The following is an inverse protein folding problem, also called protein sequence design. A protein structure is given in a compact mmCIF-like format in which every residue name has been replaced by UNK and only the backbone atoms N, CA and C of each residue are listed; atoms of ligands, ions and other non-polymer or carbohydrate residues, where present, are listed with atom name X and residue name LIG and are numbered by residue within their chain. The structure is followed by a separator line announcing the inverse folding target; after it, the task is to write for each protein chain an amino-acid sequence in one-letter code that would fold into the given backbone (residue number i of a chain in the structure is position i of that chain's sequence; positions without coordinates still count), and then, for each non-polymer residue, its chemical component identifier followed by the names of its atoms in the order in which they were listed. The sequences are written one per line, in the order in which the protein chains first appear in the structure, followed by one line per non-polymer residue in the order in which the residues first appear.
data_IF_885358126324
#
_entry.id   IF_885358126324
#
_cell.length_a   1.000
_cell.length_b   1.000
_cell.length_c   1.000
_cell.angle_alpha   90.00
_cell.angle_beta   90.00
_cell.angle_gamma   90.00
#
_symmetry.space_group_name_H-M   'P 1'
#
loop_
_entity.id
_entity.type
_entity.pdbx_description
1 polymer ?
#
# COMPACT_ATOMS: atom_id res chain seq x y z
N UNK A 1 3.81 5.45 -20.59
CA UNK A 1 4.29 5.50 -19.25
C UNK A 1 3.43 4.59 -18.12
N UNK A 2 4.06 3.90 -17.05
CA UNK A 2 3.58 3.22 -16.75
C UNK A 2 4.34 3.39 -15.55
N UNK A 3 3.31 3.47 -14.06
CA UNK A 3 4.15 4.22 -12.75
C UNK A 3 2.77 3.32 -11.26
N UNK A 4 3.89 2.72 -10.48
CA UNK A 4 3.01 2.41 -9.59
C UNK A 4 2.42 3.32 -8.48
N UNK A 5 1.41 3.16 -8.42
CA UNK A 5 0.69 4.28 -7.51
C UNK A 5 0.12 3.29 -6.20
N UNK A 6 0.58 3.67 -5.02
CA UNK A 6 0.30 3.71 -3.31
C UNK A 6 -0.46 4.65 -3.15
N UNK A 7 -1.96 4.26 -2.22
CA UNK A 7 -2.43 5.15 -1.89
C UNK A 7 -2.57 4.83 0.03
N UNK A 8 -2.42 5.32 1.08
CA UNK A 8 -3.36 4.81 2.39
C UNK A 8 -4.18 5.71 2.80
N UNK A 9 -4.58 4.59 3.26
CA UNK A 9 -6.10 5.26 4.13
C UNK A 9 -6.17 5.00 5.85
N UNK A 10 -6.81 5.57 6.53
CA UNK A 10 -6.98 4.94 8.01
C UNK A 10 -8.38 4.76 8.32
N UNK A 11 -7.95 3.56 9.22
CA UNK A 11 -9.30 3.16 9.54
C UNK A 11 -9.47 3.03 10.52
N UNK A 12 -11.26 3.94 11.57
CA UNK A 12 -11.60 3.39 12.40
C UNK A 12 -12.03 2.09 12.47
N UNK A 13 -12.44 1.83 14.16
CA UNK A 13 -13.32 0.46 14.64
C UNK A 13 -14.77 0.92 12.66
N UNK A 14 -15.36 1.43 12.88
CA UNK A 14 -16.52 1.89 11.93
C UNK A 14 -15.99 1.92 10.34
N UNK A 15 -15.19 2.46 10.11
CA UNK A 15 -14.97 2.52 8.65
C UNK A 15 -14.08 0.66 8.02
N UNK A 16 -13.68 -0.26 9.47
CA UNK A 16 -13.12 -1.40 8.96
C UNK A 16 -13.98 -1.81 8.54
N UNK A 17 -15.41 -2.26 9.20
CA UNK A 17 -16.39 -2.75 8.54
C UNK A 17 -16.55 -2.70 6.90
N UNK A 18 -16.62 -1.22 6.50
CA UNK A 18 -16.96 -1.18 5.20
C UNK A 18 -15.85 -1.74 4.44
N UNK A 19 -14.89 -1.27 4.48
CA UNK A 19 -13.48 -1.62 3.86
C UNK A 19 -13.56 -2.93 3.54
N UNK A 20 -13.73 -3.88 4.78
CA UNK A 20 -13.88 -5.58 4.30
C UNK A 20 -15.19 -6.02 3.56
N UNK A 21 -16.30 -5.23 3.72
CA UNK A 21 -17.10 -5.56 2.88
C UNK A 21 -17.17 -5.48 1.21
N UNK A 22 -16.58 -3.97 1.22
CA UNK A 22 -15.99 -4.44 -0.15
C UNK A 22 -14.48 -5.06 -0.30
N UNK A 23 -13.99 -5.46 0.14
CA UNK A 23 -12.38 -5.89 -0.06
C UNK A 23 -12.69 -7.44 -0.59
N UNK A 24 -13.58 -8.00 0.71
CA UNK A 24 -14.02 -9.07 0.52
C UNK A 24 -15.34 -9.57 -0.62
N UNK A 25 -15.63 -8.68 -1.50
CA UNK A 25 -16.97 -8.66 -2.24
C UNK A 25 -17.97 -9.21 -1.45
N UNK A 26 -18.31 -9.06 0.19
CA UNK A 26 -19.32 -9.32 0.91
C UNK A 26 -20.96 -8.48 0.97
N UNK A 27 -20.87 -7.49 0.17
CA UNK A 27 -21.89 -7.00 -0.72
C UNK A 27 -22.68 -8.10 -1.15
N UNK A 28 -23.92 -8.05 -1.56
CA UNK A 28 -25.16 -8.60 -2.22
C UNK A 28 -25.45 -7.68 -3.32
N UNK A 29 -25.34 -6.55 -3.34
CA UNK A 29 -25.20 -5.22 -4.14
C UNK A 29 -24.00 -4.00 -4.28
N UNK A 30 -23.20 -4.05 -5.32
CA UNK A 30 -22.28 -3.34 -5.15
C UNK A 30 -22.80 -1.94 -5.53
N UNK A 31 -22.29 -1.10 -5.01
CA UNK A 31 -22.27 0.76 -5.59
C UNK A 31 -21.49 1.12 -6.36
N UNK A 32 -20.30 0.08 -6.46
CA UNK A 32 -18.92 0.45 -7.53
C UNK A 32 -19.84 -0.05 -8.59
N UNK A 33 -20.09 0.90 -9.75
CA UNK A 33 -20.67 0.13 -11.02
C UNK A 33 -19.38 -0.83 -12.27
N UNK A 34 -18.11 -0.42 -11.63
CA UNK A 34 -16.82 -0.92 -12.21
C UNK A 34 -16.65 -1.89 -12.17
N UNK A 35 -17.54 -2.97 -10.93
CA UNK A 35 -17.21 -4.08 -10.50
C UNK A 35 -17.98 -5.18 -11.32
N UNK A 36 -16.98 -6.06 -12.15
CA UNK A 36 -18.08 -6.98 -13.16
C UNK A 36 -18.12 -8.26 -12.33
N UNK A 37 -19.06 -8.47 -11.86
CA UNK A 37 -19.51 -9.90 -10.93
C UNK A 37 -18.92 -10.95 -11.56
N UNK A 38 -19.13 -11.05 -13.02
CA UNK A 38 -18.48 -12.36 -13.71
C UNK A 38 -16.98 -12.58 -13.79
N UNK A 39 -16.09 -11.65 -13.14
CA UNK A 39 -14.77 -11.71 -13.08
C UNK A 39 -14.36 -11.67 -11.81
N UNK A 40 -15.33 -11.49 -10.85
CA UNK A 40 -14.89 -11.62 -9.38
C UNK A 40 -14.08 -13.11 -8.96
N UNK A 41 -14.50 -14.05 -9.73
CA UNK A 41 -14.16 -15.64 -9.57
C UNK A 41 -12.30 -15.37 -9.52
N UNK A 42 -12.08 -14.25 -10.72
CA UNK A 42 -10.47 -14.08 -10.87
C UNK A 42 -9.30 -13.24 -9.55
N UNK A 43 -10.30 -12.16 -8.77
CA UNK A 43 -9.88 -12.39 -7.94
C UNK A 43 -8.92 -12.89 -6.76
N UNK A 44 -8.01 -12.90 -5.90
CA UNK A 44 -7.15 -13.59 -5.29
C UNK A 44 -6.47 -12.93 -4.12
N UNK A 45 -6.00 -13.76 -2.87
CA UNK A 45 -5.80 -13.33 -1.96
C UNK A 45 -4.07 -13.25 -1.82
N UNK A 46 -2.91 -12.34 -1.56
CA UNK A 46 -1.73 -12.81 -1.01
C UNK A 46 -1.96 -13.09 0.42
N UNK A 47 -2.81 -12.51 1.24
CA UNK A 47 -3.41 -12.82 2.51
C UNK A 47 -4.93 -13.14 2.57
N UNK A 48 -5.24 -14.33 3.15
CA UNK A 48 -7.02 -14.36 2.86
C UNK A 48 -7.14 -13.93 4.41
N UNK A 49 -8.20 -13.54 4.77
CA UNK A 49 -8.90 -13.34 6.03
C UNK A 49 -10.18 -14.31 6.66
N UNK A 50 -10.26 -14.91 7.37
CA UNK A 50 -11.39 -16.11 7.27
C UNK A 50 -12.64 -15.25 8.12
N UNK A 51 -12.25 -13.67 9.36
CA UNK A 51 -13.44 -13.26 9.40
C UNK A 51 -13.44 -12.17 9.26
N UNK A 52 -14.38 -11.12 9.98
CA UNK A 52 -14.27 -10.01 9.82
C UNK A 52 -12.90 -9.06 9.97
N UNK A 53 -12.60 -8.37 9.62
CA UNK A 53 -11.41 -7.29 9.82
C UNK A 53 -11.31 -6.77 11.30
N UNK A 54 -12.99 -6.52 11.83
CA UNK A 54 -12.70 -6.14 13.08
C UNK A 54 -12.54 -7.52 14.47
N UNK A 55 -13.01 -8.52 14.07
CA UNK A 55 -12.76 -9.93 14.81
C UNK A 55 -11.29 -10.27 14.43
N UNK A 56 -10.25 -10.37 13.74
CA UNK A 56 -9.58 -10.55 13.29
C UNK A 56 -8.62 -9.53 14.16
N UNK A 57 -8.56 -7.99 13.86
CA UNK A 57 -8.22 -7.41 14.55
C UNK A 57 -8.27 -7.70 16.26
N UNK A 58 -9.29 -7.57 17.08
CA UNK A 58 -9.88 -7.85 18.51
C UNK A 58 -8.96 -9.39 18.54
N UNK A 59 -8.67 -10.75 17.40
CA UNK A 59 -7.62 -11.78 18.44
C UNK A 59 -6.68 -11.47 17.98
N UNK A 60 -5.78 -11.10 17.36
CA UNK A 60 -4.18 -10.06 16.85
C UNK A 60 -4.12 -9.38 17.81
N UNK A 61 -4.70 -8.43 18.78
CA UNK A 61 -4.60 -7.49 19.44
C UNK A 61 -4.39 -8.58 20.78
N UNK A 62 -5.18 -9.33 20.91
CA UNK A 62 -4.72 -10.44 22.46
C UNK A 62 -3.65 -11.55 22.05
N UNK A 63 -3.97 -11.98 21.02
CA UNK A 63 -2.53 -13.16 20.95
C UNK A 63 -0.90 -12.61 20.68
N UNK A 64 -1.01 -10.91 20.20
CA UNK A 64 0.32 -10.79 20.02
C UNK A 64 0.20 -9.80 21.53
N UNK A 65 0.01 -9.37 22.25
CA UNK A 65 -0.35 -8.70 23.30
C UNK A 65 0.08 -7.12 22.78
N UNK A 66 -0.70 -6.34 21.72
CA UNK A 66 -1.01 -5.41 21.25
C UNK A 66 -1.58 -4.31 22.37
N UNK A 67 -0.35 -3.86 23.08
CA UNK A 67 -0.31 -2.53 23.52
C UNK A 67 -0.83 -1.06 22.94
N UNK A 68 -1.84 -0.30 23.58
CA UNK A 68 -2.75 1.10 23.16
C UNK A 68 -4.03 1.19 23.83
N UNK A 69 -4.05 3.03 24.00
CA UNK A 69 -5.24 3.18 24.51
C UNK A 69 -5.87 3.57 23.60
N UNK A 70 -7.11 2.57 22.90
CA UNK A 70 -7.99 2.38 21.97
C UNK A 70 -9.21 3.14 21.89
N UNK A 71 -9.40 4.74 21.66
CA UNK A 71 -10.60 5.30 21.93
C UNK A 71 -11.46 4.89 20.74
N UNK A 72 -12.71 5.15 20.61
CA UNK A 72 -13.91 5.13 19.85
C UNK A 72 -13.47 5.53 18.20
N UNK A 73 -13.12 6.82 18.25
CA UNK A 73 -12.39 7.31 16.98
C UNK A 73 -10.94 7.13 16.29
N UNK A 74 -10.22 5.84 17.61
CA UNK A 74 -9.09 5.48 17.04
C UNK A 74 -8.84 5.13 16.03
N UNK A 75 -7.73 5.59 15.15
CA UNK A 75 -7.17 4.67 13.93
C UNK A 75 -6.88 3.25 14.37
N UNK A 76 -7.40 2.01 14.33
CA UNK A 76 -7.03 0.85 14.43
C UNK A 76 -6.09 0.03 13.56
N UNK A 77 -7.15 0.31 12.04
CA UNK A 77 -6.00 -0.36 11.00
C UNK A 77 -5.48 1.06 10.04
N UNK A 78 -5.08 0.74 9.21
CA UNK A 78 -4.46 1.33 7.94
C UNK A 78 -4.83 0.04 6.71
N UNK A 79 -5.16 0.55 5.52
CA UNK A 79 -5.22 0.30 4.07
C UNK A 79 -4.73 0.75 3.36
N UNK A 80 -3.77 -0.07 2.19
CA UNK A 80 -2.90 0.52 1.43
C UNK A 80 -3.70 0.15 0.08
N UNK A 81 -3.90 0.68 -0.80
CA UNK A 81 -4.74 0.64 -1.80
C UNK A 81 -3.01 0.65 -3.40
N UNK A 82 -2.62 -0.65 -3.98
CA UNK A 82 -1.23 -0.48 -4.70
C UNK A 82 -2.05 -0.80 -5.82
N UNK A 83 -1.61 -0.76 -7.02
CA UNK A 83 -1.71 -0.49 -8.30
C UNK A 83 -0.65 0.21 -9.35
N UNK A 84 -1.51 0.23 -10.01
CA UNK A 84 -0.07 0.83 -11.47
C UNK A 84 -1.44 1.58 -12.94
N UNK A 85 -0.97 1.99 -14.14
CA UNK A 85 -2.14 2.13 -14.88
C UNK A 85 -2.60 0.69 -15.69
N UNK A 86 -3.95 0.74 -16.13
CA UNK A 86 -4.33 -0.47 -16.72
C UNK A 86 -3.78 -0.69 -18.12
N UNK A 87 -3.29 -0.18 -18.68
CA UNK A 87 -2.18 -0.49 -20.03
C UNK A 87 -1.08 -1.56 -19.69
N UNK A 88 -0.27 -1.18 -18.63
CA UNK A 88 0.59 -2.03 -17.81
C UNK A 88 0.79 -3.38 -17.64
N UNK A 89 -0.78 -3.25 -16.96
CA UNK A 89 -1.54 -4.37 -16.55
C UNK A 89 -1.88 -5.48 -17.68
N UNK A 90 -2.58 -4.70 -18.72
CA UNK A 90 -3.16 -5.30 -20.53
C UNK A 90 -1.61 -6.00 -20.84
N UNK A 91 -0.38 -5.23 -20.70
CA UNK A 91 0.77 -5.15 -21.61
C UNK A 91 1.41 -6.53 -21.07
N UNK A 92 1.53 -6.59 -19.20
CA UNK A 92 2.17 -8.09 -18.88
C UNK A 92 1.12 -8.91 -19.02
N UNK A 93 -0.16 -8.90 -19.16
CA UNK A 93 -0.52 -10.06 -19.14
C UNK A 93 -0.91 -10.65 -17.50
N UNK A 94 -1.76 -11.78 -17.13
CA UNK A 94 -2.41 -11.88 -16.23
C UNK A 94 -1.45 -12.60 -15.08
N UNK A 95 -0.29 -13.56 -15.63
CA UNK A 95 0.14 -13.87 -14.47
C UNK A 95 1.04 -13.05 -13.71
N UNK A 96 1.90 -12.31 -14.70
CA UNK A 96 3.03 -11.12 -14.39
C UNK A 96 2.27 -10.13 -12.98
N UNK A 97 0.81 -9.78 -13.62
CA UNK A 97 -0.32 -9.37 -12.80
C UNK A 97 -0.08 -9.77 -11.87
N UNK A 98 -0.68 -10.88 -11.58
CA UNK A 98 -0.17 -12.07 -10.05
C UNK A 98 0.86 -11.83 -9.47
N UNK A 99 2.04 -11.49 -9.79
CA UNK A 99 3.25 -11.50 -9.13
C UNK A 99 3.58 -10.47 -9.06
N UNK A 100 3.15 -9.13 -9.75
CA UNK A 100 3.36 -7.93 -9.20
C UNK A 100 2.54 -7.83 -7.80
N UNK A 101 1.51 -7.79 -7.68
CA UNK A 101 1.03 -8.18 -6.90
C UNK A 101 1.28 -8.68 -5.39
N UNK A 102 2.10 -10.14 -5.60
CA UNK A 102 2.62 -11.01 -4.49
C UNK A 102 4.34 -9.89 -3.96
N UNK A 103 4.54 -9.59 -5.22
CA UNK A 103 5.95 -9.35 -4.64
C UNK A 103 5.37 -7.43 -4.00
N UNK A 104 4.40 -6.77 -4.21
CA UNK A 104 4.31 -5.30 -3.66
C UNK A 104 3.54 -6.05 -2.29
N UNK A 105 3.00 -7.30 -2.12
CA UNK A 105 2.62 -7.69 -0.43
C UNK A 105 3.98 -8.06 0.03
N UNK A 106 4.70 -8.45 0.07
CA UNK A 106 6.51 -9.41 0.47
C UNK A 106 6.74 -7.80 0.75
N UNK A 107 6.91 -6.98 0.06
CA UNK A 107 7.38 -5.24 -0.19
C UNK A 107 7.05 -4.77 0.89
N UNK A 108 5.23 -4.86 1.30
CA UNK A 108 5.02 -4.08 2.64
C UNK A 108 4.82 -4.78 3.85
N UNK A 109 4.81 -6.21 3.82
CA UNK A 109 5.41 -7.14 4.95
C UNK A 109 6.52 -6.04 5.69
N UNK A 110 8.19 -6.16 4.53
CA UNK A 110 9.25 -6.05 4.88
C UNK A 110 9.03 -4.31 5.30
N UNK A 111 8.07 -3.45 5.06
CA UNK A 111 7.94 -1.69 5.55
C UNK A 111 8.34 -1.74 7.11
N UNK A 112 9.09 -1.11 7.57
CA UNK A 112 9.19 -0.58 8.75
C UNK A 112 9.40 -1.71 9.66
N UNK A 113 9.36 -2.83 9.49
CA UNK A 113 9.29 -4.18 9.84
C UNK A 113 7.65 -4.22 10.45
N UNK A 114 7.15 -4.30 9.48
CA UNK A 114 5.42 -4.53 10.08
C UNK A 114 5.37 -5.86 10.57
N UNK A 115 5.75 -6.56 9.68
CA UNK A 115 5.96 -8.40 9.61
C UNK A 115 4.66 -8.61 9.08
N UNK A 116 4.52 -9.90 8.60
CA UNK A 116 3.34 -10.50 7.98
C UNK A 116 2.19 -10.58 9.04
N UNK A 117 2.63 -11.09 10.37
CA UNK A 117 1.55 -11.29 11.34
C UNK A 117 0.61 -9.77 11.60
N UNK A 118 0.98 -8.60 11.28
CA UNK A 118 0.43 -7.39 11.42
C UNK A 118 -0.61 -7.13 10.20
N UNK A 119 -0.66 -8.40 9.06
CA UNK A 119 -1.55 -7.73 7.90
C UNK A 119 -2.88 -8.58 8.55
N UNK A 120 -3.80 -7.79 7.94
CA UNK A 120 -4.95 -8.88 8.31
C UNK A 120 -5.43 -9.47 6.85
N UNK A 121 -5.50 -8.60 5.83
CA UNK A 121 -5.89 -8.94 4.36
C UNK A 121 -5.19 -8.41 3.38
N UNK A 122 -4.85 -9.01 2.39
CA UNK A 122 -4.20 -8.59 1.21
C UNK A 122 -4.99 -9.19 -0.15
N UNK A 123 -6.25 -8.39 -0.35
CA UNK A 123 -7.40 -9.09 -1.48
C UNK A 123 -6.59 -7.99 -2.90
N UNK A 124 -6.73 -9.19 -4.01
CA UNK A 124 -6.45 -8.36 -5.35
C UNK A 124 -7.55 -8.71 -6.15
N UNK A 125 -8.12 -7.04 -6.73
CA UNK A 125 -9.13 -7.45 -7.20
C UNK A 125 -8.75 -6.90 -8.95
N UNK A 126 -9.20 -7.88 -9.71
CA UNK A 126 -9.10 -8.37 -11.04
C UNK A 126 -10.74 -7.70 -11.76
N UNK A 127 -11.27 -7.79 -10.61
CA UNK A 127 -13.18 -7.79 -11.27
C UNK A 127 -13.14 -5.92 -11.59
N UNK A 128 -12.74 -5.14 -11.12
CA UNK A 128 -12.51 -3.69 -11.83
C UNK A 128 -12.03 -3.80 -12.85
N UNK A 129 -12.18 -2.19 -13.08
CA UNK A 129 -11.18 -1.55 -14.41
C UNK A 129 -10.14 -1.56 -14.65
N UNK A 130 -8.93 -1.40 -13.02
CA UNK A 130 -7.98 -1.64 -13.14
C UNK A 130 -7.05 -2.44 -12.32
N UNK A 131 -6.51 -3.06 -12.16
CA UNK A 131 -6.47 -4.48 -11.03
C UNK A 131 -5.65 -3.78 -9.88
N UNK A 132 -5.83 -4.06 -8.77
CA UNK A 132 -5.49 -2.66 -7.56
C UNK A 132 -5.46 -3.77 -6.12
N UNK A 133 -4.62 -3.97 -5.38
CA UNK A 133 -4.46 -4.74 -4.18
C UNK A 133 -5.19 -4.12 -3.32
N UNK A 134 -5.87 -4.38 -2.44
CA UNK A 134 -6.73 -3.40 -0.88
C UNK A 134 -5.47 -4.31 0.11
N UNK A 135 -4.61 -3.78 0.80
CA UNK A 135 -3.90 -4.45 1.65
C UNK A 135 -4.21 -3.33 3.23
N UNK A 136 -4.60 -4.46 4.10
CA UNK A 136 -4.84 -3.54 5.45
C UNK A 136 -4.09 -4.26 6.34
N UNK A 137 -3.57 -3.84 7.37
CA UNK A 137 -3.37 -4.17 8.15
C UNK A 137 -3.29 -3.18 9.70
N UNK A 138 -2.06 -3.84 10.37
CA UNK A 138 -2.60 -2.65 12.08
C UNK A 138 -1.33 -2.46 12.17
N UNK A 139 -1.22 -0.59 12.03
CA UNK A 139 -0.30 -0.07 12.54
C UNK A 139 0.74 -0.05 13.84
N UNK A 140 1.27 -1.13 13.87
CA UNK A 140 2.11 -1.54 15.07
C UNK A 140 3.38 -0.64 15.04
N UNK A 141 3.76 -0.17 15.97
CA UNK A 141 5.61 0.61 15.95
C UNK A 141 5.89 -0.22 17.79
N UNK A 142 7.55 -0.75 17.40
CA UNK A 142 7.94 -1.67 18.45
C UNK A 142 8.62 -0.32 19.27
N UNK A 143 8.21 0.16 20.64
CA UNK A 143 8.59 0.82 21.58
C UNK A 143 8.98 -0.18 22.90
N UNK A 144 9.53 1.12 23.72
CA UNK A 144 9.29 0.33 25.01
C UNK A 144 8.29 0.68 26.45
N UNK A 145 8.12 0.36 27.13
CA UNK A 145 7.21 0.59 28.13
C UNK A 145 8.06 1.73 29.27
N UNK A 146 7.30 2.09 30.54
CA UNK A 146 7.88 2.91 31.46
C UNK A 146 8.81 2.39 31.98
N UNK A 147 9.47 0.89 32.43
CA UNK A 147 9.91 0.10 32.94
C UNK A 147 11.15 -0.20 31.92
N UNK A 148 11.05 0.58 30.83
CA UNK A 148 11.86 -0.06 29.65
C UNK A 148 11.57 -1.64 28.91
N UNK A 149 10.98 -2.52 29.02
CA UNK A 149 10.74 -3.74 28.45
C UNK A 149 10.20 -3.14 26.95
N UNK A 150 10.83 -4.29 26.45
CA UNK A 150 9.96 -4.41 24.46
C UNK A 150 8.04 -4.16 24.52
N UNK A 151 7.55 -3.80 24.10
CA UNK A 151 5.95 -3.57 23.80
C UNK A 151 6.10 -2.84 22.16
N UNK A 152 5.11 -4.02 21.74
CA UNK A 152 4.19 -3.60 20.29
C UNK A 152 3.34 -2.63 20.99
N UNK A 153 2.70 -1.89 20.28
CA UNK A 153 2.19 -0.47 20.24
C UNK A 153 0.84 -0.16 19.24
N UNK A 154 -0.17 -0.28 19.07
CA UNK A 154 -0.51 0.26 18.12
C UNK A 154 -0.88 1.64 17.73
N UNK A 155 -0.51 2.63 17.47
CA UNK A 155 -0.27 3.73 17.07
C UNK A 155 0.20 3.93 15.29
N UNK A 156 -1.29 4.63 14.95
CA UNK A 156 -1.13 4.97 13.46
C UNK A 156 -0.55 6.52 13.01
N UNK A 157 -0.27 7.29 14.06
CA UNK A 157 0.01 8.43 14.35
C UNK A 157 1.74 8.09 14.41
N UNK A 158 2.19 7.67 15.22
CA UNK A 158 3.58 7.58 15.53
C UNK A 158 4.20 6.24 14.09
N UNK A 159 3.08 5.37 13.82
CA UNK A 159 3.79 4.41 12.61
C UNK A 159 4.30 5.56 11.62
N UNK A 160 3.23 6.52 11.02
CA UNK A 160 3.44 7.03 10.35
C UNK A 160 4.25 8.24 9.73
N UNK A 161 4.69 8.96 11.44
CA UNK A 161 5.43 9.79 11.76
C UNK A 161 7.14 9.23 12.18
N UNK A 162 7.51 10.57 11.00
CA UNK A 162 8.91 10.46 11.17
C UNK A 162 9.69 11.73 11.64
N UNK A 163 10.78 12.12 12.55
CA UNK A 163 11.61 13.12 12.07
C UNK A 163 11.96 13.31 10.66
N UNK A 164 11.80 12.26 9.67
CA UNK A 164 12.26 12.18 8.74
C UNK A 164 11.28 11.48 7.75
N UNK A 165 9.79 11.84 7.87
CA UNK A 165 8.65 10.86 7.38
C UNK A 165 8.48 12.03 5.77
N UNK A 166 9.00 12.70 5.49
CA UNK A 166 9.54 13.05 3.80
C UNK A 166 10.30 12.04 3.36
N UNK A 167 11.70 12.07 4.30
CA UNK A 167 12.81 11.52 3.57
C UNK A 167 13.04 9.45 3.23
N UNK A 168 11.99 9.36 4.60
CA UNK A 168 12.03 7.64 4.49
C UNK A 168 10.57 7.07 3.83
N UNK A 169 9.50 8.23 3.46
CA UNK A 169 8.70 7.90 2.36
C UNK A 169 9.57 7.98 0.94
N UNK A 170 9.93 8.88 0.81
CA UNK A 170 11.01 8.93 -0.48
C UNK A 170 11.58 7.94 -0.58
N UNK A 171 12.63 7.26 0.55
CA UNK A 171 13.40 6.36 0.86
C UNK A 171 12.61 4.34 0.39
N UNK A 172 11.45 4.68 0.79
CA UNK A 172 10.48 3.55 0.84
C UNK A 172 10.26 3.70 -0.61
N UNK A 173 9.48 4.45 -1.16
CA UNK A 173 8.95 5.27 -2.46
C UNK A 173 10.22 4.47 -3.90
N UNK A 174 11.64 4.97 -3.40
CA UNK A 174 12.81 4.35 -4.58
C UNK A 174 12.63 3.05 -3.72
N UNK A 175 13.18 2.36 -2.96
CA UNK A 175 13.44 0.97 -2.90
C UNK A 175 11.98 0.05 -3.32
N UNK A 176 10.64 0.85 -3.51
CA UNK A 176 9.67 -0.02 -4.05
C UNK A 176 10.40 0.27 -5.40
N UNK A 177 10.09 1.45 -6.28
CA UNK A 177 10.68 1.70 -7.06
C UNK A 177 11.63 0.87 -8.07
N UNK A 178 12.98 0.43 -7.12
CA UNK A 178 13.79 -0.36 -7.80
C UNK A 178 13.70 -1.75 -7.52
N UNK A 179 12.46 -2.26 -6.30
CA UNK A 179 11.82 -3.63 -6.97
C UNK A 179 11.18 -3.51 -7.89
N UNK A 180 10.26 -2.69 -8.22
CA UNK A 180 9.52 -2.70 -9.74
C UNK A 180 10.32 -2.65 -10.79
N UNK A 181 11.35 -1.76 -10.55
CA UNK A 181 12.57 -1.96 -12.01
C UNK A 181 12.93 -2.55 -11.76
N UNK A 182 13.64 -3.68 -10.90
CA UNK A 182 14.28 -5.19 -11.01
C UNK A 182 13.30 -5.83 -11.59
N UNK A 183 11.75 -5.47 -11.46
CA UNK A 183 11.13 -6.61 -11.77
C UNK A 183 10.48 -6.38 -13.37
N UNK A 184 10.52 -5.32 -13.93
CA UNK A 184 10.03 -4.74 -15.16
C UNK A 184 11.36 -5.35 -16.08
N UNK A 185 12.59 -4.90 -15.69
CA UNK A 185 13.87 -5.36 -16.60
C UNK A 185 13.68 -6.68 -16.50
N UNK A 186 13.40 -7.72 -15.45
CA UNK A 186 13.45 -9.33 -15.58
C UNK A 186 12.22 -8.92 -16.40
N UNK A 187 10.89 -8.53 -16.66
CA UNK A 187 10.33 -9.04 -17.68
C UNK A 187 10.71 -8.98 -19.31
N UNK A 188 11.08 -7.64 -19.30
CA UNK A 188 11.35 -7.33 -20.41
C UNK A 188 12.03 -8.42 -20.79
N UNK A 189 13.32 -8.68 -20.23
CA UNK A 189 14.55 -9.64 -20.68
C UNK A 189 13.80 -11.24 -21.01
N UNK A 190 12.88 -11.55 -19.90
CA UNK A 190 12.43 -12.72 -20.03
C UNK A 190 11.31 -12.95 -21.54
N UNK A 191 10.77 -12.04 -21.53
CA UNK A 191 9.63 -12.02 -23.01
C UNK A 191 10.30 -10.92 -24.12
N UNK A 192 11.86 -10.80 -24.03
CA UNK A 192 12.15 -10.16 -25.47
C UNK A 192 11.74 -9.54 -26.02
N UNK A 193 10.90 -8.57 -24.64
CA UNK A 193 10.53 -7.33 -25.21
C UNK A 193 11.65 -6.25 -25.44
N UNK A 194 12.63 -6.44 -26.96
CA UNK A 194 13.79 -5.20 -26.63
C UNK A 194 13.51 -4.33 -26.05
N UNK A 195 14.59 -4.17 -25.16
CA UNK A 195 14.30 -3.14 -24.36
C UNK A 195 14.71 -1.90 -24.86
N UNK A 196 13.57 -1.20 -25.45
CA UNK A 196 13.19 0.00 -25.62
C UNK A 196 13.95 0.87 -24.38
N UNK A 197 15.33 0.89 -23.94
CA UNK A 197 15.97 1.76 -23.28
C UNK A 197 15.45 2.76 -22.70
N UNK A 198 14.12 3.42 -24.02
CA UNK A 198 13.24 4.29 -23.91
C UNK A 198 12.48 4.44 -22.34
N UNK A 199 11.80 3.25 -22.44
CA UNK A 199 10.58 2.87 -21.21
C UNK A 199 11.46 3.27 -20.13
N UNK A 200 12.41 2.37 -19.57
CA UNK A 200 13.31 2.59 -18.54
C UNK A 200 14.07 3.72 -18.28
N UNK A 201 14.48 4.53 -19.48
CA UNK A 201 15.16 5.63 -18.90
C UNK A 201 13.85 6.73 -18.86
N UNK A 202 12.67 7.07 -19.56
CA UNK A 202 11.65 7.38 -19.50
C UNK A 202 11.26 7.50 -18.13
N UNK A 203 10.65 6.45 -17.92
CA UNK A 203 10.60 6.20 -16.04
C UNK A 203 11.48 6.69 -15.34
N UNK A 204 13.17 6.37 -15.38
CA UNK A 204 13.72 7.08 -14.58
C UNK A 204 13.83 8.72 -14.41
N UNK A 205 14.07 9.04 -15.86
CA UNK A 205 14.04 10.24 -15.99
C UNK A 205 12.66 11.37 -15.56
N UNK A 206 11.05 10.45 -15.39
CA UNK A 206 10.47 11.09 -14.74
C UNK A 206 10.46 10.70 -12.96
N UNK A 207 10.53 10.00 -12.39
CA UNK A 207 10.51 9.65 -11.47
C UNK A 207 11.49 10.14 -10.64
N UNK A 208 13.19 10.65 -11.17
CA UNK A 208 13.82 11.76 -10.91
C UNK A 208 13.51 13.11 -10.87
N UNK A 209 12.52 13.26 -11.62
CA UNK A 209 11.94 15.04 -11.82
C UNK A 209 10.87 15.05 -10.49
N UNK A 210 10.36 13.76 -10.42
CA UNK A 210 9.15 13.64 -9.18
C UNK A 210 9.62 13.93 -7.95
N UNK A 211 11.54 13.12 -7.87
CA UNK A 211 11.83 12.80 -6.50
C UNK A 211 13.27 13.67 -6.01
N UNK A 212 13.34 14.93 -6.85
CA UNK A 212 14.54 16.06 -7.02
C UNK A 212 13.52 16.55 -5.96
N UNK A 213 14.35 16.39 -3.99
CA UNK A 213 13.63 17.22 -2.88
C UNK A 213 13.99 18.53 -3.05
N UNK A 214 14.98 18.70 -3.71
CA UNK A 214 15.12 20.24 -3.89
C UNK A 214 14.68 21.40 -4.73
N UNK A 215 13.75 20.12 -5.79
CA UNK A 215 12.90 20.90 -6.87
C UNK A 215 12.16 20.77 -6.15
N UNK A 216 11.70 20.27 -5.38
CA UNK A 216 10.14 20.31 -4.68
C UNK A 216 9.99 21.31 -3.67
N UNK A 217 11.02 21.35 -2.50
CA UNK A 217 11.32 22.22 -1.79
C UNK A 217 11.36 23.80 -2.40
N UNK A 218 12.05 23.88 -3.17
CA UNK A 218 12.11 25.04 -4.19
C UNK A 218 10.44 25.82 -4.70
N UNK A 219 9.86 24.96 -4.81
CA UNK A 219 8.39 24.95 -5.29
C UNK A 219 7.66 25.26 -4.28
N UNK A 220 7.40 24.91 -3.36
CA UNK A 220 7.03 24.82 -2.08
C UNK A 220 6.93 26.16 -1.74
N UNK A 221 8.43 26.52 -1.46
CA UNK A 221 9.10 27.50 -0.82
C UNK A 221 8.14 28.80 -1.64
N UNK A 222 8.61 28.57 -2.95
CA UNK A 222 8.04 29.82 -4.06
C UNK A 222 6.48 30.19 -3.82
N UNK A 223 5.89 28.99 -3.40
CA UNK A 223 4.40 29.00 -3.62
C UNK A 223 4.20 29.74 -2.41
N UNK A 224 5.02 29.40 -1.04
CA UNK A 224 4.70 30.08 0.24
C UNK A 224 4.49 31.75 0.24
N UNK A 225 5.89 31.74 -0.65
CA UNK A 225 6.65 33.26 -0.41
C UNK A 225 5.24 33.86 -1.44
N UNK A 226 4.69 33.40 -2.46
CA UNK A 226 3.90 34.14 -3.21
C UNK A 226 2.24 34.15 -2.78
N UNK A 227 1.96 33.53 -1.58
CA UNK A 227 0.67 33.48 -0.66
C UNK A 227 1.12 34.57 0.24
N UNK A 228 2.28 35.27 0.85
CA UNK A 228 2.82 35.79 1.85
C UNK A 228 2.80 37.58 1.21
N UNK A 229 2.51 37.40 0.34
CA UNK A 229 2.72 38.82 -0.97
C UNK A 229 1.29 39.19 -1.38
N UNK A 230 0.19 38.56 -1.10
CA UNK A 230 -1.15 38.45 -0.72
C UNK A 230 -1.76 39.02 0.38
#
# INVERSE_FOLDING_TARGET
MSYAIIRNEKLTRAESYGAYVHNDRKAKNHSNKDIDTTRTHLNFYCKENETTYIREFDRMKKEYDLQGNLRKNSIIMCQMMITSDNEFFKKIGLEETKRYFIESYKFVCNYKNLGERNIISAAVHLDETTPHMHLTFIPVIHTKDEQGNAVDKICARDFWRGRDSYSKLHRIIDKFYETIDKFIHWICEKFDMGAEDNLIRDFQKETNTFLDPEKQIKKEEREMEWDLER
#
